data_IF_097012704613
#
_entry.id   IF_097012704613
#
_cell.length_a   1.000
_cell.length_b   1.000
_cell.length_c   1.000
_cell.angle_alpha   90.00
_cell.angle_beta   90.00
_cell.angle_gamma   90.00
#
_symmetry.space_group_name_H-M   'P 1'
#
loop_
_entity.id
_entity.type
_entity.pdbx_description
1 polymer ?
#
# COMPACT_ATOMS: atom_id res chain seq x y z
N UNK A 1 -21.05 65.40 55.88
CA UNK A 1 -19.76 63.97 56.38
C UNK A 1 -20.48 63.06 55.34
N UNK A 2 -20.27 63.12 53.64
CA UNK A 2 -20.46 62.01 52.59
C UNK A 2 -19.10 61.20 52.61
N UNK A 3 -20.03 59.63 53.11
CA UNK A 3 -19.04 58.64 52.85
C UNK A 3 -19.08 58.39 51.27
N UNK A 4 -17.94 58.00 50.34
CA UNK A 4 -17.71 56.82 49.10
C UNK A 4 -17.55 55.93 49.67
N UNK A 5 -18.40 54.87 49.16
CA UNK A 5 -18.07 53.52 48.85
C UNK A 5 -17.32 53.32 47.95
N UNK A 6 -16.24 52.76 47.80
CA UNK A 6 -15.59 52.64 46.54
C UNK A 6 -15.48 51.08 46.06
N UNK A 7 -16.00 51.10 45.19
CA UNK A 7 -16.68 49.55 44.24
C UNK A 7 -15.55 49.08 43.70
N UNK A 8 -14.95 47.96 43.79
CA UNK A 8 -13.73 47.36 43.70
C UNK A 8 -14.36 46.08 43.07
N UNK A 9 -14.13 46.28 41.45
CA UNK A 9 -14.59 45.24 40.62
C UNK A 9 -13.88 44.21 40.40
N UNK A 10 -13.43 42.96 40.95
CA UNK A 10 -12.66 41.90 40.59
C UNK A 10 -12.71 41.17 39.33
N UNK A 11 -12.00 41.59 38.21
CA UNK A 11 -12.02 40.99 36.87
C UNK A 11 -11.58 39.18 37.03
N UNK A 12 -12.37 38.81 36.52
CA UNK A 12 -11.81 36.98 36.67
C UNK A 12 -11.88 36.89 35.13
N UNK A 13 -10.41 36.74 34.95
CA UNK A 13 -9.91 36.07 33.80
C UNK A 13 -10.01 34.55 33.74
N UNK A 14 -11.23 33.91 32.88
CA UNK A 14 -11.04 32.62 32.38
C UNK A 14 -9.94 32.54 31.62
N UNK A 15 -9.05 31.65 32.02
CA UNK A 15 -7.91 31.18 30.84
C UNK A 15 -8.44 29.97 30.53
N UNK A 16 -8.84 29.38 29.45
CA UNK A 16 -9.88 28.53 28.40
C UNK A 16 -8.45 27.84 28.22
N UNK A 17 -7.92 26.56 28.61
CA UNK A 17 -6.89 26.01 28.36
C UNK A 17 -7.16 25.19 27.33
N UNK A 18 -7.26 25.29 25.94
CA UNK A 18 -7.31 24.49 25.17
C UNK A 18 -6.45 22.78 24.98
N UNK A 19 -7.09 21.91 25.59
CA UNK A 19 -5.88 20.83 25.90
C UNK A 19 -6.27 20.30 23.77
N UNK A 20 -5.00 20.55 23.23
CA UNK A 20 -4.59 19.43 22.31
C UNK A 20 -4.88 18.65 22.53
N UNK A 21 -6.16 18.04 22.02
CA UNK A 21 -6.16 15.91 22.02
C UNK A 21 -5.84 15.86 21.51
N UNK A 22 -4.23 14.85 21.38
CA UNK A 22 -3.68 13.93 20.68
C UNK A 22 -4.63 12.80 20.13
N UNK A 23 -5.56 13.13 18.88
CA UNK A 23 -5.99 11.83 18.92
C UNK A 23 -5.22 11.08 17.83
N UNK A 24 -4.50 10.22 19.00
CA UNK A 24 -3.73 9.23 17.92
C UNK A 24 -4.94 8.89 16.85
N UNK A 25 -4.28 8.56 15.33
CA UNK A 25 -4.58 7.89 14.31
C UNK A 25 -5.02 6.75 14.66
N UNK A 26 -6.16 6.25 13.91
CA UNK A 26 -7.05 4.93 14.39
C UNK A 26 -5.79 4.18 13.52
N UNK A 27 -5.76 2.79 14.39
CA UNK A 27 -5.33 1.71 13.58
C UNK A 27 -5.34 1.16 11.90
N UNK A 28 -6.72 1.00 12.15
CA UNK A 28 -7.25 0.70 10.84
C UNK A 28 -8.64 1.48 10.29
N UNK A 29 -8.82 1.80 9.52
CA UNK A 29 -9.83 3.02 9.02
C UNK A 29 -10.61 1.98 8.01
N UNK A 30 -12.08 2.16 7.55
CA UNK A 30 -12.99 2.06 6.42
C UNK A 30 -13.60 3.10 5.86
N UNK A 31 -13.68 3.23 4.98
CA UNK A 31 -14.07 4.04 3.42
C UNK A 31 -15.46 3.25 2.55
N UNK A 32 -16.40 3.84 2.78
CA UNK A 32 -17.28 3.62 1.93
C UNK A 32 -17.46 3.79 0.54
N UNK A 33 -17.14 3.37 -0.51
CA UNK A 33 -17.31 4.07 -2.10
C UNK A 33 -18.34 4.23 -2.58
N UNK A 34 -19.89 3.25 -1.56
CA UNK A 34 -20.80 3.20 -2.42
C UNK A 34 -21.40 1.66 -2.28
N UNK A 35 -22.98 2.15 -1.86
CA UNK A 35 -23.61 0.69 -2.04
C UNK A 35 -23.43 -0.46 -1.35
N UNK A 36 -23.12 0.18 -0.04
CA UNK A 36 -22.10 -0.43 1.05
C UNK A 36 -21.25 -1.19 1.04
N UNK A 37 -20.39 -1.19 -0.13
CA UNK A 37 -18.95 -1.65 -0.16
C UNK A 37 -17.60 -0.90 0.40
N UNK A 38 -17.03 -1.08 1.19
CA UNK A 38 -15.90 -0.89 2.18
C UNK A 38 -14.52 -1.24 1.31
N UNK A 39 -13.32 0.12 1.22
CA UNK A 39 -12.62 0.00 1.49
C UNK A 39 -11.66 0.01 3.12
N UNK A 40 -11.10 -0.99 3.13
CA UNK A 40 -10.65 -0.91 4.16
C UNK A 40 -8.78 -0.91 4.07
N UNK A 41 -8.57 0.05 5.32
CA UNK A 41 -6.64 0.52 5.12
C UNK A 41 -6.07 0.36 6.91
N UNK A 42 -4.63 0.38 6.50
CA UNK A 42 -4.22 0.07 8.02
C UNK A 42 -3.06 0.90 8.09
N UNK A 43 -3.23 1.59 8.78
CA UNK A 43 -2.20 2.71 9.31
C UNK A 43 -1.17 2.14 9.60
N UNK A 44 -0.06 2.33 8.17
CA UNK A 44 1.80 2.02 7.82
C UNK A 44 2.30 3.07 9.04
N UNK A 45 2.92 3.07 10.08
CA UNK A 45 3.80 3.92 10.86
C UNK A 45 4.94 4.38 9.74
N UNK A 46 5.18 5.90 10.45
CA UNK A 46 6.85 6.36 10.30
C UNK A 46 7.46 5.42 10.36
N UNK A 47 8.81 5.34 9.84
CA UNK A 47 10.43 4.16 10.15
C UNK A 47 10.96 4.40 9.10
N UNK A 48 12.10 3.23 9.12
CA UNK A 48 13.19 3.02 8.39
C UNK A 48 13.50 1.71 8.05
N UNK A 49 13.97 1.45 6.80
CA UNK A 49 14.65 0.15 6.73
C UNK A 49 15.24 0.15 5.56
N UNK A 50 16.17 -1.34 5.47
CA UNK A 50 16.90 -1.35 4.35
C UNK A 50 15.75 -1.99 3.24
N UNK A 51 15.92 -1.32 2.51
CA UNK A 51 15.14 -1.86 0.95
C UNK A 51 16.26 -2.66 0.08
N UNK A 52 15.53 -3.54 -0.53
CA UNK A 52 15.86 -4.15 -1.26
C UNK A 52 16.83 -6.16 -0.86
N UNK A 53 17.59 -6.45 -1.58
CA UNK A 53 18.22 -7.81 -1.20
C UNK A 53 19.68 -7.94 -0.22
N UNK A 54 19.88 -8.76 0.68
CA UNK A 54 21.68 -9.02 0.47
C UNK A 54 22.36 -9.82 -0.57
N UNK A 55 23.45 -9.19 -0.80
CA UNK A 55 24.06 -10.18 -1.72
C UNK A 55 24.01 -11.78 -1.58
N UNK A 56 23.33 -12.15 -0.68
CA UNK A 56 23.49 -13.81 -0.11
C UNK A 56 21.98 -14.31 -0.01
N UNK A 57 20.97 -13.22 -0.37
CA UNK A 57 19.54 -13.96 -0.38
C UNK A 57 19.56 -14.54 -2.12
N UNK A 58 19.20 -15.78 -2.22
CA UNK A 58 19.37 -16.68 -3.07
C UNK A 58 17.87 -15.98 -4.52
N UNK A 59 18.33 -16.16 -5.58
CA UNK A 59 17.55 -16.12 -6.18
C UNK A 59 17.51 -14.16 -6.71
N UNK A 60 18.27 -13.57 -5.90
CA UNK A 60 17.89 -11.94 -6.38
C UNK A 60 18.30 -11.65 -7.52
N UNK A 61 18.04 -10.39 -7.85
CA UNK A 61 18.05 -9.83 -9.07
C UNK A 61 19.04 -8.86 -8.89
N UNK A 62 20.25 -8.34 -9.88
CA UNK A 62 20.92 -7.25 -9.60
C UNK A 62 19.90 -6.13 -9.66
N UNK A 63 18.84 -5.53 -10.08
CA UNK A 63 18.58 -4.44 -9.27
C UNK A 63 18.12 -4.40 -8.38
N UNK A 64 18.00 -4.87 -7.37
CA UNK A 64 18.12 -5.47 -5.83
C UNK A 64 18.69 -4.75 -4.86
N UNK A 65 19.40 -3.65 -5.30
CA UNK A 65 20.79 -3.50 -4.38
C UNK A 65 20.11 -2.66 -2.85
N UNK A 66 20.39 -3.37 -2.23
CA UNK A 66 20.24 -2.71 -0.53
C UNK A 66 20.65 -1.09 -0.16
N UNK A 67 19.72 -0.06 -0.07
CA UNK A 67 20.21 0.95 0.56
C UNK A 67 19.17 1.39 1.60
N UNK A 68 19.29 2.27 2.32
CA UNK A 68 18.40 2.53 3.57
C UNK A 68 17.22 3.65 3.07
N UNK A 69 16.16 3.03 3.45
CA UNK A 69 14.98 4.33 3.10
C UNK A 69 14.47 4.57 4.79
N UNK A 70 14.21 5.97 4.71
CA UNK A 70 13.07 6.33 5.78
C UNK A 70 11.88 6.87 5.28
N UNK A 71 10.68 6.50 5.59
CA UNK A 71 9.74 6.90 5.81
C UNK A 71 9.22 7.83 6.34
N UNK A 72 9.03 9.16 6.23
CA UNK A 72 9.08 10.50 7.42
C UNK A 72 7.51 10.16 7.98
N UNK A 73 6.08 10.00 6.95
CA UNK A 73 5.58 10.11 7.29
C UNK A 73 4.33 8.87 7.73
N UNK A 74 3.08 8.62 8.63
CA UNK A 74 2.41 7.85 8.26
C UNK A 74 1.71 7.55 7.48
N UNK A 75 1.15 6.40 6.87
CA UNK A 75 -0.26 6.35 5.65
C UNK A 75 -0.69 5.32 5.96
N UNK A 76 -1.68 5.66 5.20
CA UNK A 76 -2.70 4.37 5.32
C UNK A 76 -2.76 3.51 3.83
N UNK A 77 -2.38 2.46 3.85
CA UNK A 77 -2.43 1.53 2.98
C UNK A 77 -3.72 0.68 2.65
N UNK A 78 -4.14 0.04 1.82
CA UNK A 78 -4.72 -0.62 1.36
C UNK A 78 -4.90 -2.59 2.40
N UNK A 79 -5.79 -2.71 3.42
CA UNK A 79 -5.59 -3.69 3.69
C UNK A 79 -5.50 -5.04 2.78
N UNK A 80 -6.07 -5.06 1.86
CA UNK A 80 -6.15 -5.98 0.71
C UNK A 80 -5.79 -5.03 -0.57
N UNK A 81 -5.43 -6.08 -1.61
CA UNK A 81 -5.78 -5.58 -3.20
C UNK A 81 -7.21 -5.03 -3.27
N UNK A 82 -7.23 -4.08 -4.42
CA UNK A 82 -8.49 -3.92 -4.71
C UNK A 82 -9.14 -4.90 -5.08
N UNK A 83 -10.90 -4.78 -4.85
CA UNK A 83 -11.44 -5.55 -5.45
C UNK A 83 -12.03 -5.50 -6.10
N UNK A 84 -12.76 -6.62 -7.42
CA UNK A 84 -13.48 -6.47 -8.28
C UNK A 84 -14.61 -5.88 -8.13
N UNK A 85 -15.30 -6.10 -6.90
CA UNK A 85 -16.93 -5.20 -6.38
C UNK A 85 -16.15 -3.75 -6.31
N UNK A 86 -15.00 -3.20 -5.25
CA UNK A 86 -14.46 -1.75 -5.11
C UNK A 86 -14.19 -1.08 -6.34
N UNK A 87 -14.15 -2.22 -7.29
CA UNK A 87 -13.44 -1.52 -9.04
C UNK A 87 -15.12 -0.84 -9.40
N UNK A 88 -15.73 -2.20 -9.72
CA UNK A 88 -17.11 -2.11 -10.25
C UNK A 88 -17.94 -0.71 -9.77
N UNK A 89 -18.07 -0.59 -8.39
CA UNK A 89 -18.65 0.46 -7.71
C UNK A 89 -18.02 1.91 -8.52
N UNK A 90 -16.69 1.74 -8.43
CA UNK A 90 -16.04 3.48 -9.20
C UNK A 90 -15.99 3.20 -10.64
N UNK A 91 -15.92 2.47 -11.40
CA UNK A 91 -15.63 2.34 -12.82
C UNK A 91 -16.81 1.87 -13.60
N UNK A 92 -17.89 1.40 -12.92
CA UNK A 92 -19.22 0.73 -13.61
C UNK A 92 -18.58 -0.26 -14.61
N UNK A 93 -17.38 -0.94 -14.51
CA UNK A 93 -17.29 -2.04 -15.46
C UNK A 93 -15.86 -2.61 -14.64
N UNK A 94 -15.88 -4.29 -15.10
CA UNK A 94 -15.15 -5.41 -14.42
C UNK A 94 -14.26 -5.95 -15.66
N UNK A 95 -12.81 -5.13 -15.56
CA UNK A 95 -12.03 -5.62 -16.76
C UNK A 95 -11.58 -7.14 -16.84
N UNK A 96 -11.60 -8.03 -15.40
CA UNK A 96 -11.40 -9.16 -14.81
C UNK A 96 -11.59 -10.31 -15.79
N UNK A 97 -10.91 -11.49 -16.45
CA UNK A 97 -10.95 -12.70 -17.07
C UNK A 97 -12.19 -13.52 -15.79
N UNK A 98 -11.86 -13.47 -14.74
CA UNK A 98 -12.06 -14.57 -13.79
C UNK A 98 -12.92 -13.55 -12.87
N UNK A 99 -14.11 -14.11 -12.84
CA UNK A 99 -14.77 -12.70 -11.82
C UNK A 99 -15.28 -13.95 -10.64
N UNK A 100 -15.68 -12.24 -9.63
CA UNK A 100 -15.60 -12.70 -7.81
C UNK A 100 -15.29 -11.80 -7.51
N UNK A 101 -16.85 -10.87 -6.37
CA UNK A 101 -16.72 -10.04 -6.00
C UNK A 101 -15.25 -9.58 -5.16
N UNK A 102 -14.90 -10.78 -4.57
CA UNK A 102 -13.65 -10.32 -3.93
C UNK A 102 -12.39 -10.99 -4.21
N UNK A 103 -12.75 -11.25 -5.25
CA UNK A 103 -11.26 -10.94 -5.97
C UNK A 103 -10.72 -9.93 -6.31
N UNK A 104 -9.38 -9.83 -6.33
CA UNK A 104 -8.74 -8.91 -7.23
C UNK A 104 -8.89 -8.36 -8.56
N UNK A 105 -9.48 -7.18 -8.56
CA UNK A 105 -9.36 -7.02 -10.02
C UNK A 105 -7.87 -7.08 -10.69
N UNK A 106 -8.18 -7.81 -12.62
CA UNK A 106 -6.79 -7.70 -13.02
C UNK A 106 -7.36 -7.17 -14.22
N UNK A 107 -6.26 -7.59 -15.33
CA UNK A 107 -6.57 -6.73 -16.52
C UNK A 107 -6.34 -5.21 -16.13
N UNK A 108 -6.06 -4.88 -15.52
CA UNK A 108 -5.96 -3.35 -14.92
C UNK A 108 -4.15 -3.02 -15.54
N UNK A 109 -4.36 -2.00 -16.48
CA UNK A 109 -2.82 -1.16 -16.76
C UNK A 109 -2.78 -0.19 -15.66
N UNK A 110 -1.45 0.32 -15.86
CA UNK A 110 -1.56 1.55 -14.76
C UNK A 110 -2.45 2.87 -15.09
N UNK A 111 -1.81 2.87 -16.24
CA UNK A 111 -3.18 4.48 -16.90
C UNK A 111 -4.67 3.97 -16.35
N UNK A 112 -5.15 2.40 -16.50
CA UNK A 112 -6.46 2.35 -15.46
C UNK A 112 -6.45 2.41 -14.36
N UNK A 113 -5.49 1.90 -13.35
CA UNK A 113 -5.21 2.34 -12.09
C UNK A 113 -4.86 3.96 -11.61
N UNK A 114 -4.39 4.74 -12.49
CA UNK A 114 -4.77 6.22 -12.50
C UNK A 114 -5.96 6.64 -12.94
N UNK A 115 -6.73 6.33 -13.52
CA UNK A 115 -7.97 6.37 -13.96
C UNK A 115 -9.26 6.50 -12.85
N UNK A 116 -9.14 5.36 -12.30
CA UNK A 116 -9.55 4.60 -11.36
C UNK A 116 -9.65 5.76 -9.79
N UNK A 117 -8.59 6.00 -9.69
CA UNK A 117 -7.91 6.76 -8.67
C UNK A 117 -8.53 8.43 -8.71
N UNK A 118 -8.68 8.91 -10.04
CA UNK A 118 -8.84 9.71 -10.37
C UNK A 118 -10.15 10.06 -10.19
N UNK A 119 -10.71 8.86 -10.41
CA UNK A 119 -12.42 9.08 -9.97
C UNK A 119 -13.11 8.79 -8.74
N UNK A 120 -11.87 7.63 -8.09
CA UNK A 120 -12.26 7.44 -6.47
C UNK A 120 -12.32 8.85 -5.50
N UNK A 121 -10.94 9.71 -6.14
CA UNK A 121 -10.72 11.19 -5.88
C UNK A 121 -11.95 12.29 -5.83
N UNK A 122 -12.78 11.99 -7.07
CA UNK A 122 -13.55 12.75 -7.19
C UNK A 122 -15.27 12.62 -6.83
N UNK A 123 -15.21 11.54 -5.79
CA UNK A 123 -15.85 11.04 -4.84
C UNK A 123 -16.34 12.25 -3.41
N UNK A 124 -14.94 12.49 -3.23
CA UNK A 124 -14.50 13.29 -1.87
C UNK A 124 -14.63 12.37 -0.31
N UNK A 125 -14.28 10.70 -0.91
CA UNK A 125 -13.87 10.06 0.16
C UNK A 125 -12.74 10.25 0.67
N UNK A 126 -11.99 10.69 0.08
CA UNK A 126 -10.50 11.05 0.56
C UNK A 126 -9.32 11.32 -0.22
N UNK A 127 -7.98 11.36 -0.19
CA UNK A 127 -7.37 11.20 -1.57
C UNK A 127 -6.31 10.12 -1.57
N UNK A 128 -6.42 9.50 -2.31
CA UNK A 128 -6.32 8.04 -2.88
C UNK A 128 -4.39 8.16 -4.13
N UNK A 129 -3.95 7.32 -3.65
CA UNK A 129 -2.94 7.53 -4.74
C UNK A 129 -2.51 5.51 -4.78
N UNK A 130 -1.67 5.45 -5.70
CA UNK A 130 -0.63 4.12 -6.05
C UNK A 130 0.46 4.56 -4.71
N UNK A 131 0.73 3.47 -3.94
CA UNK A 131 2.14 3.27 -3.00
C UNK A 131 3.23 3.76 -3.94
N UNK A 132 4.19 4.42 -3.21
CA UNK A 132 5.84 4.01 -3.84
C UNK A 132 6.37 3.07 -3.62
N UNK A 133 7.20 2.72 -4.72
CA UNK A 133 8.15 1.28 -4.48
C UNK A 133 8.52 0.82 -3.02
N UNK A 134 8.83 2.15 -2.34
CA UNK A 134 9.91 2.11 -0.76
C UNK A 134 8.60 2.15 0.11
N UNK A 135 7.20 2.70 -0.13
CA UNK A 135 5.98 2.10 0.47
C UNK A 135 5.84 1.14 0.39
N UNK A 136 5.50 0.18 -0.73
CA UNK A 136 5.29 -1.10 -0.63
C UNK A 136 5.60 -1.87 -0.09
N UNK A 137 7.31 -1.86 -0.60
CA UNK A 137 8.26 -2.83 0.26
C UNK A 137 8.46 -2.70 1.83
N UNK A 138 8.38 -1.10 2.52
CA UNK A 138 8.81 -1.34 3.72
C UNK A 138 6.99 -2.00 4.30
N UNK A 139 6.05 -1.69 3.99
CA UNK A 139 4.79 -2.43 4.42
C UNK A 139 4.82 -3.91 3.94
N UNK A 140 5.39 -4.36 3.16
CA UNK A 140 5.46 -5.57 2.71
C UNK A 140 6.40 -6.72 4.02
N UNK A 141 7.35 -6.07 4.14
CA UNK A 141 8.68 -6.56 5.21
C UNK A 141 8.11 -6.06 6.19
N UNK A 142 7.26 -5.16 7.02
CA UNK A 142 6.60 -4.64 7.99
C UNK A 142 7.38 -5.03 9.40
N UNK A 143 8.86 -4.85 9.12
CA UNK A 143 9.91 -4.68 9.91
C UNK A 143 10.61 -6.25 9.76
N UNK A 144 10.03 -7.11 8.79
CA UNK A 144 11.18 -8.15 8.85
C UNK A 144 12.50 -7.52 7.86
N UNK A 145 13.36 -8.61 8.17
CA UNK A 145 14.79 -8.49 7.02
C UNK A 145 14.63 -9.73 6.01
N UNK A 146 13.92 -10.87 6.51
CA UNK A 146 13.60 -12.03 6.26
C UNK A 146 13.52 -11.76 4.49
N UNK A 147 13.50 -13.33 3.67
CA UNK A 147 13.04 -12.96 1.91
C UNK A 147 11.61 -12.65 1.59
N UNK A 148 10.63 -13.07 2.98
CA UNK A 148 9.92 -12.88 2.85
C UNK A 148 8.90 -12.51 4.07
N UNK A 149 7.85 -11.57 4.53
CA UNK A 149 7.36 -10.99 5.75
C UNK A 149 7.15 -11.77 6.97
N UNK A 150 7.54 -13.26 6.74
CA UNK A 150 7.39 -14.18 7.51
C UNK A 150 8.09 -15.08 7.86
N UNK A 151 9.53 -15.53 7.44
CA UNK A 151 10.60 -15.76 7.51
C UNK A 151 11.36 -16.31 5.82
N UNK A 152 12.46 -17.03 5.99
CA UNK A 152 13.40 -17.28 4.62
C UNK A 152 12.17 -18.36 3.84
N UNK A 153 11.47 -18.95 4.13
CA UNK A 153 10.45 -20.01 3.28
C UNK A 153 8.87 -19.59 3.12
N UNK A 154 8.73 -19.99 2.12
CA UNK A 154 6.99 -19.53 1.89
C UNK A 154 6.89 -21.05 1.44
N UNK A 155 5.33 -21.48 1.36
CA UNK A 155 4.89 -22.58 1.08
C UNK A 155 3.24 -22.35 0.42
N UNK A 156 2.74 -23.51 0.13
CA UNK A 156 1.45 -22.92 -1.11
C UNK A 156 0.09 -22.58 0.74
N UNK A 157 0.57 -22.62 1.56
CA UNK A 157 -0.21 -22.30 3.23
C UNK A 157 -0.25 -20.92 3.15
N UNK A 158 1.19 -20.09 2.85
CA UNK A 158 1.59 -18.97 3.35
C UNK A 158 1.18 -17.57 2.41
N UNK A 159 0.74 -18.43 1.00
CA UNK A 159 0.37 -17.07 -0.29
C UNK A 159 -0.01 -17.84 -1.72
N UNK A 160 -0.65 -17.50 -2.57
CA UNK A 160 -0.99 -17.61 -3.56
C UNK A 160 -0.01 -17.69 -4.98
N UNK A 161 0.87 -18.45 -5.09
CA UNK A 161 1.48 -18.00 -5.98
C UNK A 161 2.16 -19.74 -7.03
N UNK A 162 2.50 -19.79 -7.65
CA UNK A 162 2.95 -20.93 -8.38
C UNK A 162 2.70 -22.34 -8.19
N UNK A 163 3.72 -22.47 -6.95
CA UNK A 163 3.66 -24.06 -6.39
C UNK A 163 2.30 -23.96 -5.42
N UNK A 164 1.20 -23.06 -5.84
CA UNK A 164 -0.06 -23.26 -5.08
C UNK A 164 -0.92 -24.08 -5.79
N UNK A 165 -0.89 -24.06 -7.10
CA UNK A 165 -1.27 -24.49 -8.63
C UNK A 165 -2.67 -24.34 -8.54
N UNK A 166 -3.18 -23.47 -7.92
CA UNK A 166 -4.35 -22.71 -8.10
C UNK A 166 -4.65 -22.24 -9.44
N UNK A 167 -3.75 -21.88 -10.23
CA UNK A 167 -3.63 -21.15 -11.48
C UNK A 167 -5.00 -19.45 -11.69
N UNK A 168 -5.37 -19.73 -10.87
CA UNK A 168 -6.23 -18.19 -10.46
C UNK A 168 -6.03 -17.38 -9.44
N UNK A 169 -6.64 -16.37 -8.99
CA UNK A 169 -6.50 -15.75 -8.28
C UNK A 169 -7.32 -16.29 -7.36
N UNK A 170 -6.87 -16.02 -5.68
CA UNK A 170 -8.21 -16.66 -4.80
C UNK A 170 -8.76 -14.79 -4.04
N UNK A 171 -9.85 -15.42 -3.58
CA UNK A 171 -10.53 -13.85 -2.61
C UNK A 171 -9.43 -13.33 -1.69
N UNK A 172 -9.34 -12.25 -1.92
CA UNK A 172 -8.35 -11.19 -0.96
C UNK A 172 -8.41 -11.66 0.25
N UNK A 173 -7.41 -11.44 0.87
CA UNK A 173 -7.18 -12.24 2.94
C UNK A 173 -7.45 -13.37 2.89
N UNK A 174 -7.29 -14.27 1.86
CA UNK A 174 -7.02 -16.01 2.04
C UNK A 174 -6.04 -16.45 2.74
N UNK A 175 -5.12 -15.21 3.19
CA UNK A 175 -3.73 -15.77 3.70
C UNK A 175 -3.66 -15.44 5.24
N UNK A 176 -2.53 -15.51 6.20
CA UNK A 176 -2.50 -14.60 6.59
C UNK A 176 -1.97 -13.05 6.66
N UNK A 177 -1.90 -11.88 7.39
CA UNK A 177 -1.77 -10.73 7.10
C UNK A 177 0.07 -10.62 7.74
N UNK A 178 0.62 -9.34 7.40
CA UNK A 178 2.04 -9.46 8.40
C UNK A 178 1.81 -8.70 9.27
N UNK A 179 2.97 -8.44 10.01
CA UNK A 179 2.98 -7.88 11.31
C UNK A 179 2.36 -6.27 11.13
N UNK A 180 2.16 -5.65 10.27
CA UNK A 180 1.21 -4.42 9.98
C UNK A 180 -0.74 -5.11 9.44
N UNK A 181 -0.79 -6.42 9.34
CA UNK A 181 -2.14 -6.38 9.06
C UNK A 181 -2.49 -6.47 7.14
N UNK A 182 -1.12 -6.55 6.62
CA UNK A 182 -1.62 -6.28 5.12
C UNK A 182 -1.48 -7.50 4.80
N UNK A 183 -2.87 -8.03 3.93
CA UNK A 183 -2.60 -9.52 3.68
C UNK A 183 -2.66 -9.60 1.59
N UNK A 184 -1.70 -10.59 1.49
CA UNK A 184 -1.84 -10.92 0.02
C UNK A 184 -0.17 -10.21 -0.10
N UNK A 185 0.39 -9.58 0.67
CA UNK A 185 1.45 -8.91 0.20
C UNK A 185 2.65 -10.11 -0.67
N UNK A 186 2.81 -11.48 -0.81
CA UNK A 186 3.15 -12.47 -1.42
C UNK A 186 2.47 -13.34 -2.21
N UNK A 187 2.38 -12.73 -3.85
CA UNK A 187 1.68 -13.45 -4.81
C UNK A 187 -0.09 -13.26 -4.88
N UNK A 188 -1.01 -13.49 -5.00
CA UNK A 188 -1.96 -13.38 -5.84
C UNK A 188 -1.71 -12.88 -7.04
N UNK A 189 -2.11 -11.28 -7.21
CA UNK A 189 -1.56 -10.23 -8.18
C UNK A 189 -0.33 -9.54 -8.17
N UNK A 190 0.18 -9.42 -8.51
CA UNK A 190 1.54 -8.06 -9.04
C UNK A 190 0.50 -6.94 -8.79
N UNK A 191 1.41 -6.14 -7.93
CA UNK A 191 0.91 -5.01 -7.41
C UNK A 191 1.11 -3.65 -8.38
N UNK A 192 0.76 -2.88 -9.23
CA UNK A 192 0.97 -1.68 -9.35
C UNK A 192 1.80 -0.44 -8.50
N UNK A 193 3.11 -0.02 -8.21
CA UNK A 193 3.46 0.95 -7.68
C UNK A 193 3.68 2.40 -8.60
N UNK A 194 3.70 3.45 -7.78
CA UNK A 194 3.75 5.05 -8.41
C UNK A 194 4.83 4.96 -9.40
N UNK A 195 6.02 4.25 -8.77
CA UNK A 195 7.13 5.00 -9.96
C UNK A 195 7.43 4.70 -10.84
N UNK A 196 7.93 5.67 -11.50
CA UNK A 196 9.24 4.85 -13.09
C UNK A 196 10.45 3.96 -12.77
N UNK A 197 10.27 2.89 -13.12
CA UNK A 197 11.66 2.10 -12.97
C UNK A 197 13.05 2.58 -13.28
N UNK A 198 13.79 2.17 -11.91
CA UNK A 198 14.93 2.97 -11.91
C UNK A 198 15.74 2.41 -11.24
N UNK A 199 17.19 1.74 -11.37
CA UNK A 199 18.33 1.53 -10.81
C UNK A 199 18.22 1.74 -9.14
N UNK A 200 18.09 1.43 -8.10
CA UNK A 200 18.11 2.06 -6.78
C UNK A 200 19.68 2.93 -6.48
N UNK A 201 19.06 4.28 -5.79
CA UNK A 201 20.17 4.64 -5.13
C UNK A 201 21.36 4.04 -3.99
N UNK A 202 22.43 4.55 -3.56
CA UNK A 202 23.43 3.81 -3.17
C UNK A 202 23.22 4.14 -1.54
N UNK A 203 23.11 6.25 -1.72
CA UNK A 203 22.87 6.17 -0.46
C UNK A 203 21.62 6.32 0.40
N UNK A 204 21.26 6.54 1.47
CA UNK A 204 20.23 6.74 2.34
C UNK A 204 19.17 7.88 1.44
N UNK A 205 17.75 7.81 1.22
CA UNK A 205 16.66 8.49 0.81
C UNK A 205 15.61 8.50 1.80
N UNK A 206 14.97 9.81 1.60
CA UNK A 206 13.73 9.59 2.38
C UNK A 206 12.51 10.11 1.29
N UNK A 207 11.35 9.34 1.67
CA UNK A 207 10.10 8.95 1.11
C UNK A 207 10.46 9.88 -0.55
N UNK A 208 11.52 8.12 -0.94
CA UNK A 208 11.53 8.43 -2.83
C UNK A 208 10.33 7.84 -3.41
N UNK A 209 9.67 8.67 -4.47
CA UNK A 209 9.06 8.66 -5.73
C UNK A 209 9.40 7.73 -6.97
N UNK A 210 10.42 7.32 -6.98
CA UNK A 210 11.39 7.10 -7.87
C UNK A 210 11.73 8.29 -8.88
N UNK A 211 12.31 8.02 -10.50
CA UNK A 211 12.45 9.69 -10.99
C UNK A 211 11.62 9.83 -12.10
N UNK A 212 11.35 11.32 -12.15
CA UNK A 212 10.30 12.25 -13.04
C UNK A 212 9.67 11.51 -14.21
N UNK A 213 10.31 10.70 -14.63
CA UNK A 213 9.89 10.19 -15.85
C UNK A 213 10.70 9.19 -15.92
N UNK A 214 10.27 8.13 -17.30
CA UNK A 214 10.54 6.81 -17.20
C UNK A 214 9.92 6.12 -18.71
N UNK A 215 10.33 5.25 -19.20
CA UNK A 215 9.64 4.44 -19.79
C UNK A 215 8.80 3.11 -19.29
N UNK A 216 9.07 2.44 -18.21
CA UNK A 216 8.27 1.07 -17.47
C UNK A 216 8.17 1.67 -15.67
N UNK A 217 6.77 1.57 -15.82
CA UNK A 217 6.53 1.33 -13.70
C UNK A 217 6.69 -0.08 -13.20
N UNK A 218 7.03 0.48 -12.13
CA UNK A 218 7.22 -0.59 -11.10
C UNK A 218 6.09 -1.23 -10.94
N UNK A 219 6.10 -2.63 -10.38
CA UNK A 219 5.30 -3.76 -10.06
C UNK A 219 5.54 -4.38 -8.33
N UNK A 220 5.00 -4.54 -8.02
CA UNK A 220 5.43 -5.56 -6.47
C UNK A 220 4.81 -6.72 -6.07
N UNK A 221 5.63 -8.09 -5.43
CA UNK A 221 4.74 -9.04 -4.82
C UNK A 221 4.74 -10.13 -5.49
N UNK A 222 4.65 -10.07 -6.87
CA UNK A 222 4.42 -11.29 -8.04
C UNK A 222 3.40 -11.86 -8.09
N UNK A 223 3.13 -12.95 -8.33
CA UNK A 223 1.49 -13.43 -8.07
C UNK A 223 1.30 -14.96 -8.56
N UNK A 224 -0.20 -15.36 -8.56
CA UNK A 224 -0.60 -16.98 -8.77
C UNK A 224 0.21 -16.93 -9.91
N UNK A 225 0.36 -16.30 -10.99
CA UNK A 225 1.04 -16.86 -12.40
C UNK A 225 2.27 -17.03 -12.71
N UNK A 226 3.42 -16.37 -11.78
CA UNK A 226 4.95 -17.04 -11.90
C UNK A 226 5.10 -17.89 -11.35
N UNK A 227 5.95 -18.59 -12.68
CA UNK A 227 6.71 -19.82 -12.80
C UNK A 227 7.58 -20.18 -11.42
N UNK A 228 8.28 -19.15 -11.26
CA UNK A 228 9.62 -19.36 -10.13
C UNK A 228 8.86 -18.82 -8.63
N UNK A 229 9.38 -19.16 -7.50
CA UNK A 229 8.98 -19.19 -5.83
C UNK A 229 9.59 -17.80 -5.45
N UNK A 230 10.77 -17.61 -6.23
CA UNK A 230 11.57 -16.69 -6.27
C UNK A 230 11.20 -15.37 -6.75
N UNK A 231 10.10 -15.34 -7.22
CA UNK A 231 9.27 -14.04 -7.73
C UNK A 231 8.45 -13.31 -6.99
N UNK A 232 8.44 -13.60 -5.94
CA UNK A 232 7.05 -13.59 -4.78
C UNK A 232 7.94 -12.73 -3.64
N UNK A 233 9.13 -12.54 -3.86
CA UNK A 233 10.24 -12.14 -2.41
C UNK A 233 9.83 -10.42 -1.94
N UNK A 234 10.02 -10.25 -1.07
CA UNK A 234 9.75 -9.09 -0.49
C UNK A 234 10.46 -7.89 -1.21
N UNK A 235 11.91 -8.42 -1.80
CA UNK A 235 12.39 -7.42 -3.01
C UNK A 235 12.35 -7.49 -4.26
N UNK A 236 11.79 -8.69 -5.06
CA UNK A 236 11.40 -8.88 -6.24
C UNK A 236 10.70 -7.66 -6.55
N UNK A 237 11.51 -6.95 -7.80
CA UNK A 237 10.63 -5.69 -8.92
C UNK A 237 10.53 -6.36 -9.81
N UNK A 238 8.99 -6.12 -10.51
CA UNK A 238 8.96 -5.95 -11.88
C UNK A 238 8.48 -4.75 -13.06
N UNK A 239 8.79 -4.76 -13.94
CA UNK A 239 8.00 -3.37 -14.68
C UNK A 239 7.81 -4.14 -16.40
N UNK A 240 6.55 -3.34 -16.17
CA UNK A 240 6.22 -2.66 -17.64
C UNK A 240 5.77 -1.53 -18.25
N UNK A 241 5.45 -1.00 -19.41
CA UNK A 241 5.49 -0.12 -19.85
C UNK A 241 3.66 0.08 -19.36
N UNK A 242 3.21 1.61 -18.96
CA UNK A 242 1.93 2.20 -18.09
C UNK A 242 0.73 1.74 -19.08
N UNK A 243 0.75 0.99 -20.33
CA UNK A 243 0.06 0.77 -20.56
C UNK A 243 -0.40 -0.80 -20.94
N UNK A 244 0.20 -1.90 -20.51
CA UNK A 244 0.38 -3.30 -19.95
C UNK A 244 -0.42 -3.50 -19.35
N UNK A 245 -1.26 -4.97 -19.41
CA UNK A 245 -2.36 -5.40 -19.16
C UNK A 245 -1.94 -6.85 -18.89
N UNK A 246 -2.76 -7.17 -17.42
CA UNK A 246 -2.16 -8.89 -17.30
C UNK A 246 -3.54 -9.63 -16.16
N UNK A 247 -3.84 -10.87 -16.58
CA UNK A 247 -4.88 -11.17 -15.99
C UNK A 247 -3.86 -11.60 -14.49
N UNK A 248 -2.87 -10.63 -13.99
CA UNK A 248 -2.38 -11.42 -12.82
C UNK A 248 -1.80 -9.88 -12.32
N UNK A 249 -2.06 -8.76 -13.29
CA UNK A 249 -1.64 -7.36 -12.45
C UNK A 249 -2.73 -6.98 -11.97
N UNK A 250 -3.23 -6.43 -10.36
CA UNK A 250 -4.17 -5.47 -10.16
C UNK A 250 -2.93 -4.60 -9.28
N UNK A 251 -3.85 -3.62 -8.24
CA UNK A 251 -3.16 -2.70 -7.60
C UNK A 251 -3.49 -2.86 -5.69
N UNK A 252 -2.76 -2.09 -5.00
CA UNK A 252 -3.43 -1.77 -3.60
C UNK A 252 -3.46 0.06 -3.79
N UNK A 253 -3.95 0.57 -2.85
CA UNK A 253 -4.19 2.11 -2.59
C UNK A 253 -3.04 2.39 -1.34
N UNK A 254 -2.72 3.61 -1.46
CA UNK A 254 -2.76 4.70 -0.25
C UNK A 254 -3.69 5.52 -0.11
N UNK A 255 -4.20 5.76 0.87
CA UNK A 255 -4.80 6.95 1.38
C UNK A 255 -3.86 8.10 1.88
N UNK A 256 -3.48 9.35 1.35
CA UNK A 256 -3.29 10.45 2.47
C UNK A 256 -4.05 11.18 3.87
N UNK A 257 -2.90 10.96 4.71
CA UNK A 257 -3.60 11.72 5.90
C UNK A 257 -4.21 13.15 6.14
#
# INVERSE_FOLDING_TARGET
MKTMLSLTLLLFHVILTTTAQDTKAAKEVAVELGKGIMLELVLVPAGQFTMGSPLTEPDREDDENQHKVVITKPFYLGKFEVTQEQWMVVMGKNPSNTKGEKLPVTNVSWDDCKEFINKLNSMNKGRFRLPSEAEWEYACRAGSTTTFSFGDKITPKDANFSRSKLNKTTPVGSYKPNAFGLYDMHGNVVEWCNDWYAKYPKEEVKDPQGPINGSRKVLRGGSFSFLFTTVVRAADRFHFTPTYESYSAGLRLVREN
#
